data_IF_042133788386
#
_entry.id   IF_042133788386
#
_cell.length_a   1.000
_cell.length_b   1.000
_cell.length_c   1.000
_cell.angle_alpha   90.00
_cell.angle_beta   90.00
_cell.angle_gamma   90.00
#
_symmetry.space_group_name_H-M   'P 1'
#
loop_
_entity.id
_entity.type
_entity.pdbx_description
1 polymer ?
#
# COMPACT_ATOMS: atom_id res chain seq x y z
N UNK A 1 -16.97 6.99 22.23
CA UNK A 1 -17.74 7.45 21.27
C UNK A 1 -16.83 6.95 19.31
N UNK A 2 -15.73 7.90 19.46
CA UNK A 2 -15.10 6.96 17.63
C UNK A 2 -14.71 5.81 18.20
N UNK A 3 -14.32 4.96 18.94
CA UNK A 3 -13.98 3.84 19.19
C UNK A 3 -15.16 3.07 18.77
N UNK A 4 -16.06 2.94 19.55
CA UNK A 4 -17.31 2.36 19.52
C UNK A 4 -18.04 2.44 17.77
N UNK A 5 -18.25 3.50 17.31
CA UNK A 5 -18.67 3.58 15.33
C UNK A 5 -17.52 2.62 15.02
N UNK A 6 -16.07 2.58 14.83
CA UNK A 6 -15.26 2.09 14.19
C UNK A 6 -15.38 0.74 14.53
N UNK A 7 -16.11 0.20 15.76
CA UNK A 7 -16.22 -1.48 15.95
C UNK A 7 -16.83 -2.21 14.95
N UNK A 8 -17.89 -1.69 14.36
CA UNK A 8 -18.44 -2.76 13.14
C UNK A 8 -17.54 -2.96 12.30
N UNK A 9 -16.60 -1.97 11.67
CA UNK A 9 -15.94 -2.42 10.81
C UNK A 9 -14.25 -2.57 10.87
N UNK A 10 -13.85 -2.39 12.02
CA UNK A 10 -12.54 -2.82 12.21
C UNK A 10 -12.52 -2.98 13.98
N UNK A 11 -12.84 -3.44 14.27
CA UNK A 11 -13.17 -4.24 15.72
C UNK A 11 -11.47 -4.41 16.87
N UNK A 12 -10.12 -4.50 15.84
CA UNK A 12 -9.14 -4.53 16.70
C UNK A 12 -8.46 -2.99 17.07
N UNK A 13 -9.15 -2.06 15.57
CA UNK A 13 -8.45 -0.58 15.65
C UNK A 13 -9.61 -0.12 16.94
N UNK A 14 -11.24 -0.41 16.67
CA UNK A 14 -11.39 0.32 17.80
C UNK A 14 -11.12 -0.49 19.53
N UNK A 15 -10.28 -1.72 19.76
CA UNK A 15 -9.75 -2.06 21.23
C UNK A 15 -8.63 -0.98 20.95
N UNK A 16 -7.80 -0.54 20.05
CA UNK A 16 -6.50 -0.27 20.66
C UNK A 16 -6.83 1.67 20.83
N UNK A 17 -8.02 1.70 19.91
CA UNK A 17 -8.02 3.52 20.76
C UNK A 17 -9.31 3.58 22.11
N UNK A 18 -9.46 2.35 22.22
CA UNK A 18 -10.31 2.01 23.43
C UNK A 18 -9.41 2.63 24.63
N UNK A 19 -7.96 0.90 24.19
CA UNK A 19 -6.97 1.43 25.32
C UNK A 19 -6.30 2.67 25.04
N UNK A 20 -5.99 3.13 24.37
CA UNK A 20 -5.59 4.94 24.33
C UNK A 20 -6.47 5.74 25.15
N UNK A 21 -7.83 5.86 25.41
CA UNK A 21 -8.21 6.65 25.45
C UNK A 21 -8.87 5.97 26.98
N UNK A 22 -8.42 4.98 27.64
CA UNK A 22 -8.20 4.64 29.11
C UNK A 22 -6.48 5.27 29.71
N UNK A 23 -5.35 4.63 28.77
CA UNK A 23 -4.14 5.42 28.87
C UNK A 23 -4.01 7.16 29.25
N UNK A 24 -4.79 8.02 28.35
CA UNK A 24 -5.24 9.11 28.06
C UNK A 24 -5.67 9.59 29.68
N UNK A 25 -6.09 8.60 30.31
CA UNK A 25 -7.26 8.87 31.47
C UNK A 25 -5.89 8.48 32.71
N UNK A 26 -5.70 7.74 32.63
CA UNK A 26 -4.76 7.19 33.52
C UNK A 26 -3.13 7.87 33.88
N UNK A 27 -2.69 8.27 32.40
CA UNK A 27 -1.62 8.97 32.38
C UNK A 27 -1.00 9.85 32.49
N UNK A 28 0.08 10.67 33.22
CA UNK A 28 0.26 11.88 33.42
C UNK A 28 0.81 12.13 31.94
N UNK A 29 1.23 11.70 31.42
CA UNK A 29 1.98 12.45 29.99
C UNK A 29 0.91 12.05 28.50
N UNK A 30 0.01 12.69 28.12
CA UNK A 30 -0.84 12.49 26.86
C UNK A 30 0.01 11.85 25.92
N UNK A 31 1.19 12.72 25.67
CA UNK A 31 2.27 12.04 24.59
C UNK A 31 2.62 10.89 24.89
N UNK A 32 2.43 10.27 25.65
CA UNK A 32 3.23 8.75 26.50
C UNK A 32 1.91 7.61 25.67
N UNK A 33 0.32 8.23 25.97
CA UNK A 33 -0.71 7.60 25.43
C UNK A 33 -0.20 7.31 23.81
N UNK A 34 -0.21 8.75 23.48
CA UNK A 34 0.10 8.47 21.77
C UNK A 34 1.49 7.62 20.92
N UNK A 35 2.05 7.48 21.96
CA UNK A 35 3.48 6.96 21.64
C UNK A 35 3.33 4.96 21.66
N UNK A 36 2.57 5.04 22.86
CA UNK A 36 1.96 4.02 23.43
C UNK A 36 1.10 3.03 22.17
N UNK A 37 0.13 3.90 21.71
CA UNK A 37 -0.73 3.66 20.52
C UNK A 37 0.26 3.37 19.21
N UNK A 38 1.11 4.62 18.85
CA UNK A 38 1.79 4.12 17.50
C UNK A 38 2.45 2.36 17.67
N UNK A 39 2.85 2.23 18.79
CA UNK A 39 4.02 1.13 19.10
C UNK A 39 2.86 0.04 19.25
N UNK A 40 2.59 0.08 19.64
CA UNK A 40 0.78 -1.45 19.65
C UNK A 40 0.55 -1.94 18.30
N UNK A 41 0.25 -0.64 17.30
CA UNK A 41 -0.23 -0.83 16.23
C UNK A 41 0.55 -1.28 14.73
N UNK A 42 2.01 -0.33 15.55
CA UNK A 42 2.84 -0.96 14.43
C UNK A 42 2.82 -0.18 13.11
N UNK A 43 1.42 0.39 12.76
CA UNK A 43 1.24 0.70 11.26
C UNK A 43 1.93 2.39 11.12
N UNK A 44 2.50 2.65 10.07
CA UNK A 44 3.18 3.98 9.68
C UNK A 44 1.94 4.89 9.85
N UNK A 45 0.95 4.46 8.95
CA UNK A 45 -0.41 5.89 9.31
C UNK A 45 -1.02 6.20 10.05
N UNK A 46 -0.83 5.46 11.32
CA UNK A 46 -1.54 5.48 12.95
C UNK A 46 0.05 6.09 13.47
N UNK A 47 1.19 5.99 13.24
CA UNK A 47 2.30 6.76 13.55
C UNK A 47 2.13 8.40 13.08
N UNK A 48 1.65 8.39 11.99
CA UNK A 48 1.01 9.92 11.69
C UNK A 48 0.33 10.36 12.16
N UNK A 49 -0.43 10.09 12.42
CA UNK A 49 -1.62 10.16 13.27
C UNK A 49 -1.30 10.61 14.79
N UNK A 50 -0.67 9.89 15.22
CA UNK A 50 -0.39 9.84 16.43
C UNK A 50 0.80 10.82 16.64
N UNK A 51 2.14 11.38 15.48
CA UNK A 51 2.71 12.57 15.65
C UNK A 51 2.01 13.63 15.54
N UNK A 52 0.88 13.58 14.67
CA UNK A 52 0.02 15.59 14.49
C UNK A 52 -0.99 15.84 15.71
N UNK A 53 -1.07 14.54 16.91
CA UNK A 53 -2.23 14.44 17.82
C UNK A 53 -0.77 15.22 18.77
N UNK A 54 0.30 15.18 18.97
CA UNK A 54 1.12 15.01 19.72
C UNK A 54 1.77 16.68 19.13
N UNK A 55 1.88 17.19 17.64
CA UNK A 55 2.14 18.37 17.61
C UNK A 55 1.08 19.15 18.18
N UNK A 56 -0.05 19.06 17.66
CA UNK A 56 -1.23 19.87 18.05
C UNK A 56 -1.52 19.79 19.58
N UNK A 57 -1.03 19.17 20.30
CA UNK A 57 -1.15 19.18 21.42
C UNK A 57 0.28 20.48 22.11
N UNK A 58 0.82 20.26 21.62
CA UNK A 58 2.10 21.14 22.27
C UNK A 58 2.64 22.13 21.28
N UNK A 59 2.02 22.46 20.10
CA UNK A 59 2.25 23.46 19.38
C UNK A 59 0.77 24.28 18.78
N UNK A 60 -0.37 24.12 19.07
CA UNK A 60 -1.49 24.39 18.78
C UNK A 60 -1.52 24.54 17.19
N UNK A 61 -1.27 23.42 16.72
CA UNK A 61 -1.21 23.20 15.29
C UNK A 61 -2.51 22.44 14.95
N UNK A 62 -3.57 22.66 13.78
CA UNK A 62 -4.61 22.95 13.39
C UNK A 62 -5.15 21.11 12.92
N UNK A 63 -5.41 20.62 13.92
CA UNK A 63 -5.35 19.09 14.37
C UNK A 63 -5.92 18.64 13.02
N UNK A 64 -7.39 19.46 12.61
CA UNK A 64 -8.59 19.19 11.78
C UNK A 64 -7.94 18.58 10.14
N UNK A 65 -7.10 20.10 10.36
CA UNK A 65 -6.30 20.16 8.81
C UNK A 65 -5.67 19.01 8.25
N UNK A 66 -4.49 19.22 9.49
CA UNK A 66 -3.59 17.55 9.24
C UNK A 66 -3.87 16.23 9.62
N UNK A 67 -5.06 16.04 9.64
CA UNK A 67 -6.27 14.49 9.56
C UNK A 67 -6.27 14.70 7.99
N UNK A 68 -7.18 15.74 7.53
CA UNK A 68 -7.44 15.99 5.94
C UNK A 68 -6.80 15.32 5.64
N UNK A 69 -5.78 16.42 5.65
CA UNK A 69 -4.60 16.06 4.75
C UNK A 69 -3.98 14.49 4.69
N UNK A 70 -3.96 14.19 5.85
CA UNK A 70 -3.20 12.55 6.08
C UNK A 70 -4.09 11.33 5.36
N UNK A 71 -5.89 11.99 5.90
CA UNK A 71 -6.73 11.08 5.07
C UNK A 71 -6.91 11.03 3.41
N UNK A 72 -6.32 12.17 2.74
CA UNK A 72 -6.12 12.07 1.67
C UNK A 72 -5.20 11.79 0.76
N UNK A 73 -4.01 11.74 1.49
CA UNK A 73 -2.46 11.27 1.37
C UNK A 73 -2.53 10.20 1.15
N UNK A 74 -3.48 9.26 2.52
CA UNK A 74 -3.94 7.50 2.41
C UNK A 74 -4.71 7.10 1.47
N UNK A 75 -5.81 8.05 0.78
CA UNK A 75 -6.58 7.73 -0.47
C UNK A 75 -5.63 7.50 -1.52
N UNK A 76 -5.00 8.54 -1.69
CA UNK A 76 -4.25 8.70 -2.82
C UNK A 76 -2.62 7.77 -2.73
N UNK A 77 -2.73 7.36 -1.71
CA UNK A 77 -1.74 6.32 -1.40
C UNK A 77 -2.40 4.85 -2.10
N UNK A 78 -3.37 4.38 -2.16
CA UNK A 78 -4.28 3.51 -2.36
C UNK A 78 -4.48 3.58 -3.37
N UNK A 79 -4.61 4.69 -4.21
CA UNK A 79 -4.74 4.91 -5.88
C UNK A 79 -3.38 4.38 -6.29
N UNK A 80 -2.43 4.87 -6.26
CA UNK A 80 -0.70 5.20 -6.76
C UNK A 80 -0.31 3.40 -6.52
N UNK A 81 -0.66 2.70 -5.29
CA UNK A 81 -1.08 0.96 -5.66
C UNK A 81 -1.67 0.36 -6.44
N UNK A 82 -2.63 0.84 -6.59
CA UNK A 82 -3.68 -0.05 -7.68
C UNK A 82 -3.13 0.88 -9.04
N UNK A 83 -2.60 1.67 -9.52
CA UNK A 83 -2.05 2.38 -10.51
C UNK A 83 -0.13 1.77 -11.15
N UNK A 84 -0.39 0.99 -9.56
CA UNK A 84 1.22 0.38 -9.68
C UNK A 84 1.07 -1.13 -10.21
N UNK A 85 -0.01 -1.64 -9.71
CA UNK A 85 -0.30 -3.12 -10.24
C UNK A 85 -0.93 -3.13 -11.55
N UNK A 86 -1.43 -2.06 -12.02
CA UNK A 86 -1.98 -1.49 -13.16
C UNK A 86 -0.83 -1.57 -14.38
N UNK A 87 0.18 -1.00 -14.20
CA UNK A 87 1.46 -0.32 -14.80
C UNK A 87 2.09 -1.48 -14.73
N UNK A 88 2.19 -2.75 -14.19
CA UNK A 88 2.99 -4.27 -13.92
C UNK A 88 2.27 -4.77 -14.52
N UNK A 89 1.69 -4.89 -15.33
CA UNK A 89 0.41 -5.83 -16.44
C UNK A 89 1.46 -6.16 -17.41
N UNK A 90 1.56 -4.67 -18.28
CA UNK A 90 2.26 -5.09 -19.75
C UNK A 90 3.26 -6.03 -19.72
N UNK A 91 4.49 -5.45 -19.29
CA UNK A 91 5.30 -5.95 -18.90
C UNK A 91 5.59 -8.18 -18.75
N UNK A 92 4.24 -8.31 -17.83
CA UNK A 92 3.54 -9.50 -17.26
C UNK A 92 3.21 -10.58 -18.34
N UNK A 93 2.61 -9.47 -19.90
CA UNK A 93 1.78 -10.32 -20.58
C UNK A 93 2.98 -10.37 -22.15
N UNK A 94 3.72 -9.49 -22.32
CA UNK A 94 5.19 -9.41 -23.40
C UNK A 94 6.05 -10.65 -22.98
N UNK A 95 6.20 -11.06 -21.73
CA UNK A 95 7.47 -11.75 -21.65
C UNK A 95 7.02 -13.17 -22.56
N UNK A 96 5.58 -13.61 -21.49
CA UNK A 96 5.28 -14.81 -22.44
C UNK A 96 4.89 -14.58 -23.67
N UNK A 97 4.54 -13.91 -24.40
CA UNK A 97 4.07 -13.33 -25.75
C UNK A 97 5.61 -13.57 -26.38
N UNK A 98 6.31 -12.33 -26.06
CA UNK A 98 7.63 -12.99 -26.93
C UNK A 98 8.32 -14.58 -27.13
N UNK A 99 8.49 -15.12 -25.76
CA UNK A 99 8.38 -16.62 -25.80
C UNK A 99 7.97 -17.43 -26.23
N UNK A 100 6.82 -17.02 -26.65
CA UNK A 100 6.06 -18.20 -27.82
C UNK A 100 5.94 -17.81 -29.47
N UNK A 101 6.10 -16.52 -29.53
CA UNK A 101 6.13 -15.81 -30.79
C UNK A 101 7.48 -16.04 -31.63
N UNK A 102 8.67 -16.00 -30.41
CA UNK A 102 10.08 -15.98 -31.33
C UNK A 102 10.77 -17.05 -31.87
N UNK A 103 10.03 -18.06 -31.32
CA UNK A 103 10.31 -19.61 -31.55
C UNK A 103 9.82 -19.80 -32.98
N UNK A 104 8.71 -19.62 -32.89
CA UNK A 104 8.01 -19.93 -33.72
C UNK A 104 7.95 -18.67 -35.00
N UNK A 105 8.44 -17.86 -34.98
CA UNK A 105 9.19 -16.81 -36.18
C UNK A 105 10.44 -17.35 -36.94
N UNK A 106 11.28 -17.43 -35.82
CA UNK A 106 12.63 -18.45 -36.31
C UNK A 106 12.38 -19.79 -36.93
N UNK A 107 11.09 -20.73 -36.36
CA UNK A 107 11.26 -21.90 -37.29
C UNK A 107 10.59 -21.94 -38.48
N UNK A 108 9.58 -20.36 -38.85
CA UNK A 108 8.82 -20.47 -40.14
C UNK A 108 10.39 -19.65 -41.01
N UNK A 109 10.82 -18.76 -40.06
CA UNK A 109 11.87 -18.35 -41.29
C UNK A 109 13.17 -19.20 -41.53
N UNK A 110 13.81 -19.67 -40.89
CA UNK A 110 14.69 -20.49 -41.02
C UNK A 110 14.75 -21.86 -41.26
N UNK A 111 13.12 -22.27 -41.23
CA UNK A 111 13.13 -24.07 -41.38
C UNK A 111 13.18 -24.03 -42.83
N UNK A 112 12.24 -23.20 -43.97
CA UNK A 112 12.78 -23.55 -45.45
C UNK A 112 14.14 -23.05 -45.73
N UNK A 113 14.75 -22.24 -45.46
CA UNK A 113 16.48 -21.85 -45.54
C UNK A 113 17.25 -23.43 -45.07
N UNK A 114 17.24 -24.05 -43.93
CA UNK A 114 17.91 -24.90 -43.80
C UNK A 114 17.35 -26.24 -44.49
N UNK A 115 16.10 -26.46 -44.90
CA UNK A 115 15.82 -27.48 -45.86
C UNK A 115 15.96 -26.99 -46.93
N UNK A 116 16.37 -25.97 -47.76
CA UNK A 116 17.07 -25.37 -49.20
C UNK A 116 18.18 -25.88 -48.82
N UNK A 117 18.86 -25.51 -47.46
CA UNK A 117 20.30 -25.84 -47.90
C UNK A 117 20.50 -27.37 -47.77
N UNK A 118 20.13 -27.94 -47.58
CA UNK A 118 20.02 -29.24 -47.00
C UNK A 118 19.65 -30.34 -48.21
N UNK A 119 19.25 -29.92 -49.15
CA UNK A 119 18.99 -30.31 -50.61
C UNK A 119 17.51 -30.92 -50.35
N UNK A 120 16.54 -31.00 -49.64
CA UNK A 120 15.40 -31.31 -49.55
C UNK A 120 14.42 -31.50 -50.58
N UNK A 121 14.67 -30.16 -50.89
CA UNK A 121 13.98 -30.15 -52.63
C UNK A 121 14.51 -30.58 -53.61
N UNK A 122 13.62 -31.87 -53.54
CA UNK A 122 13.73 -32.65 -55.38
C UNK A 122 12.53 -33.02 -55.88
#
# INVERSE_FOLDING_TARGET
KVSQEIGSGAPELAEELGLTVAELSYLQERKQAYINLAERTGLDGVKGVTTALIQSEKYGTPLGQSLRVMAQENREHRMQEAERKAAALPPKLTVPMIGFFLPVLFAVILGPAIMGIMGLEK
#
